data_IF_339206014579
#
_entry.id   IF_339206014579
#
_cell.length_a   1.000
_cell.length_b   1.000
_cell.length_c   1.000
_cell.angle_alpha   90.00
_cell.angle_beta   90.00
_cell.angle_gamma   90.00
#
_symmetry.space_group_name_H-M   'P 1'
#
loop_
_entity.id
_entity.type
_entity.pdbx_description
1 polymer ?
#
# COMPACT_ATOMS: atom_id res chain seq x y z
N UNK A 1 -36.55 1.40 -11.96
CA UNK A 1 -35.20 1.01 -10.86
C UNK A 1 -34.53 0.57 -11.87
N UNK A 2 -34.33 0.03 -13.00
CA UNK A 2 -33.57 -1.11 -13.51
C UNK A 2 -32.92 0.26 -14.71
N UNK A 3 -33.45 1.25 -15.15
CA UNK A 3 -33.09 2.36 -15.82
C UNK A 3 -32.30 3.15 -15.22
N UNK A 4 -32.44 3.38 -13.70
CA UNK A 4 -31.42 3.70 -12.88
C UNK A 4 -30.33 3.23 -13.09
N UNK A 5 -30.33 2.14 -12.50
CA UNK A 5 -29.46 1.48 -12.23
C UNK A 5 -27.50 1.01 -13.38
N UNK A 6 -28.35 0.98 -14.93
CA UNK A 6 -28.40 1.05 -16.19
C UNK A 6 -27.12 1.71 -16.32
N UNK A 7 -27.50 3.32 -16.31
CA UNK A 7 -27.14 4.85 -16.66
C UNK A 7 -26.01 4.92 -15.11
N UNK A 8 -26.29 4.28 -14.25
CA UNK A 8 -24.69 4.47 -13.02
C UNK A 8 -24.05 3.70 -13.56
N UNK A 9 -23.97 2.70 -13.71
CA UNK A 9 -23.31 1.74 -14.44
C UNK A 9 -21.97 1.88 -15.54
N UNK A 10 -23.09 2.33 -16.53
CA UNK A 10 -22.51 2.81 -17.74
C UNK A 10 -21.53 4.44 -17.72
N UNK A 11 -22.11 5.12 -16.63
CA UNK A 11 -21.52 6.18 -16.06
C UNK A 11 -20.36 6.02 -14.82
N UNK A 12 -19.78 4.81 -14.60
CA UNK A 12 -18.82 4.24 -13.90
C UNK A 12 -17.75 3.53 -14.65
N UNK A 13 -18.36 2.67 -15.79
CA UNK A 13 -17.70 2.08 -17.13
C UNK A 13 -17.37 3.14 -17.61
N UNK A 14 -17.70 4.50 -17.64
CA UNK A 14 -16.96 5.50 -18.41
C UNK A 14 -15.82 6.44 -17.82
N UNK A 15 -15.78 6.44 -16.53
CA UNK A 15 -14.90 6.48 -15.20
C UNK A 15 -13.57 5.61 -15.74
N UNK A 16 -14.23 4.25 -15.72
CA UNK A 16 -12.80 3.27 -15.63
C UNK A 16 -13.24 2.81 -14.40
N UNK A 17 -14.10 2.62 -13.75
CA UNK A 17 -14.62 2.30 -12.54
C UNK A 17 -14.97 0.86 -12.86
N UNK A 18 -14.61 -0.11 -12.61
CA UNK A 18 -14.89 -1.35 -12.86
C UNK A 18 -15.03 -2.10 -10.96
N UNK A 19 -15.54 -2.64 -11.05
CA UNK A 19 -15.21 -3.35 -9.50
C UNK A 19 -15.49 -4.75 -9.71
N UNK A 20 -14.43 -5.07 -9.92
CA UNK A 20 -13.62 -6.51 -9.64
C UNK A 20 -12.40 -6.65 -8.95
N UNK A 21 -12.42 -8.26 -8.27
CA UNK A 21 -11.69 -8.73 -7.52
C UNK A 21 -10.71 -8.76 -7.60
N UNK A 22 -10.17 -9.24 -9.41
CA UNK A 22 -8.75 -8.69 -10.11
C UNK A 22 -8.11 -7.47 -9.83
N UNK A 23 -8.87 -6.77 -9.85
CA UNK A 23 -8.65 -5.12 -10.20
C UNK A 23 -8.03 -4.84 -8.69
N UNK A 24 -8.89 -4.68 -7.83
CA UNK A 24 -8.86 -4.18 -6.58
C UNK A 24 -7.73 -5.21 -5.18
N UNK A 25 -7.41 -6.43 -5.99
CA UNK A 25 -7.12 -7.45 -4.92
C UNK A 25 -5.84 -7.94 -5.27
N UNK A 26 -5.86 -8.40 -6.85
CA UNK A 26 -4.19 -8.60 -7.73
C UNK A 26 -3.37 -7.04 -8.32
N UNK A 27 -3.90 -6.84 -9.08
CA UNK A 27 -3.26 -5.33 -9.63
C UNK A 27 -3.13 -4.30 -8.82
N UNK A 28 -4.20 -3.73 -8.13
CA UNK A 28 -3.69 -2.73 -6.93
C UNK A 28 -2.69 -3.30 -5.59
N UNK A 29 -3.25 -4.15 -5.21
CA UNK A 29 -1.90 -5.00 -4.30
C UNK A 29 -0.32 -5.32 -4.81
N UNK A 30 -0.03 -5.88 -6.33
CA UNK A 30 0.79 -5.73 -6.80
C UNK A 30 1.26 -4.31 -7.35
N UNK A 31 0.69 -3.35 -7.89
CA UNK A 31 1.37 -2.38 -7.96
C UNK A 31 1.90 -1.22 -6.44
N UNK A 32 0.93 -1.81 -5.52
CA UNK A 32 1.60 -1.35 -3.95
C UNK A 32 2.86 -2.23 -4.30
N UNK A 33 3.02 -3.41 -4.15
CA UNK A 33 4.58 -3.78 -3.64
C UNK A 33 5.54 -3.19 -4.81
N UNK A 34 4.95 -2.88 -5.93
CA UNK A 34 6.07 -2.33 -6.65
C UNK A 34 6.43 -0.78 -6.09
N UNK A 35 5.60 0.24 -5.56
CA UNK A 35 5.79 1.35 -5.01
C UNK A 35 6.54 1.19 -3.54
N UNK A 36 6.40 -0.33 -3.44
CA UNK A 36 7.32 -0.78 -1.79
C UNK A 36 8.46 -0.84 -1.59
N UNK A 37 8.74 -1.78 -2.76
CA UNK A 37 10.23 -2.18 -3.55
C UNK A 37 11.03 -0.71 -3.90
N UNK A 38 10.43 -0.15 -4.71
CA UNK A 38 11.21 1.07 -5.38
C UNK A 38 11.64 2.25 -4.23
N UNK A 39 11.12 1.83 -3.09
CA UNK A 39 11.35 3.03 -1.95
C UNK A 39 11.61 2.56 -0.63
N UNK A 40 10.91 1.63 -0.22
CA UNK A 40 11.17 1.18 1.09
C UNK A 40 12.76 -0.05 1.14
N UNK A 41 12.18 -1.01 0.57
CA UNK A 41 13.10 -2.32 -0.09
C UNK A 41 14.44 -1.37 -0.57
N UNK A 42 14.61 -0.23 -1.31
CA UNK A 42 15.76 -0.02 -1.50
C UNK A 42 16.22 0.79 -0.92
N UNK A 43 15.48 1.79 -0.18
CA UNK A 43 16.03 2.82 0.92
C UNK A 43 16.50 1.70 2.25
N UNK A 44 16.26 0.34 2.51
CA UNK A 44 16.68 -0.34 3.25
C UNK A 44 17.99 -0.98 3.14
N UNK A 45 18.01 -1.50 1.80
CA UNK A 45 19.62 -1.56 1.27
C UNK A 45 20.82 -0.75 1.59
N UNK A 46 20.19 0.14 0.63
CA UNK A 46 21.12 1.36 0.75
C UNK A 46 21.51 1.72 2.48
N UNK A 47 20.62 1.49 2.82
CA UNK A 47 21.02 2.20 4.76
C UNK A 47 21.41 0.54 5.42
N UNK A 48 21.57 -0.23 5.18
CA UNK A 48 22.45 -1.14 5.25
C UNK A 48 23.84 -1.48 4.64
N UNK A 49 24.20 -0.93 3.44
CA UNK A 49 25.32 -0.33 2.73
C UNK A 49 25.88 0.80 3.50
N UNK A 50 24.89 1.97 3.99
CA UNK A 50 25.58 3.07 4.69
C UNK A 50 26.25 3.10 5.74
N UNK A 51 25.33 1.76 6.60
CA UNK A 51 26.26 1.32 7.80
C UNK A 51 26.82 0.74 7.90
N UNK A 52 27.13 -0.37 7.07
CA UNK A 52 28.38 -1.29 6.51
C UNK A 52 29.41 -0.78 6.33
N UNK A 53 29.53 -0.06 5.24
CA UNK A 53 30.63 0.88 5.10
C UNK A 53 30.97 2.24 5.77
N UNK A 54 30.40 2.91 6.65
CA UNK A 54 30.15 3.88 7.23
C UNK A 54 29.98 5.32 6.53
N UNK A 55 29.08 4.87 5.52
CA UNK A 55 28.76 6.09 4.85
C UNK A 55 27.20 7.23 5.24
N UNK A 56 27.43 8.48 5.85
CA UNK A 56 26.37 8.98 6.61
C UNK A 56 25.25 9.08 5.69
N UNK A 57 25.61 10.10 4.73
CA UNK A 57 25.02 9.86 3.71
C UNK A 57 23.70 9.02 3.15
N UNK A 58 23.80 8.14 2.99
CA UNK A 58 23.18 6.94 2.80
C UNK A 58 22.27 6.27 4.12
N UNK A 59 22.68 6.69 5.09
CA UNK A 59 21.70 5.92 6.58
C UNK A 59 21.48 7.05 6.84
N UNK A 60 21.86 8.44 7.16
CA UNK A 60 21.29 9.60 7.95
C UNK A 60 20.57 10.44 7.41
N UNK A 61 21.05 10.38 5.37
CA UNK A 61 20.04 10.98 4.51
C UNK A 61 19.43 10.53 4.14
N UNK A 62 19.34 9.30 2.98
CA UNK A 62 18.53 8.58 2.03
C UNK A 62 17.80 8.00 2.39
N UNK A 63 17.96 7.38 3.85
CA UNK A 63 16.83 6.47 3.89
C UNK A 63 15.92 7.08 5.20
N UNK A 64 15.77 8.00 5.77
CA UNK A 64 14.80 8.96 6.53
C UNK A 64 13.80 9.34 5.19
N UNK A 65 14.73 9.54 4.24
CA UNK A 65 13.70 10.11 3.30
C UNK A 65 12.90 8.91 2.05
N UNK A 66 13.44 7.89 2.60
CA UNK A 66 12.45 6.92 1.36
C UNK A 66 11.79 6.32 2.51
N UNK A 67 11.95 5.75 4.00
CA UNK A 67 11.00 5.86 4.68
C UNK A 67 10.08 6.26 4.35
N UNK A 68 10.03 7.71 4.47
CA UNK A 68 9.03 8.34 4.64
C UNK A 68 8.40 9.00 3.01
N UNK A 69 9.07 8.49 2.16
CA UNK A 69 8.43 8.67 0.31
C UNK A 69 7.85 7.28 0.51
N UNK A 70 7.83 6.33 1.06
CA UNK A 70 7.01 5.04 0.96
C UNK A 70 5.68 5.37 0.78
N UNK A 71 4.65 5.91 1.50
CA UNK A 71 3.11 6.04 1.24
C UNK A 71 3.17 6.73 -0.12
N UNK A 72 4.02 8.02 -0.41
CA UNK A 72 3.40 8.56 -1.53
C UNK A 72 3.93 7.57 -3.00
N UNK A 73 4.69 6.50 -3.07
CA UNK A 73 5.67 5.80 -3.99
C UNK A 73 3.94 5.08 -4.23
N UNK A 74 3.52 4.17 -3.22
CA UNK A 74 2.91 3.38 -2.93
C UNK A 74 1.45 4.14 -3.69
N UNK A 75 1.08 5.21 -3.01
CA UNK A 75 0.30 5.54 -3.89
C UNK A 75 -0.13 6.36 -5.33
N UNK A 76 1.11 6.46 -5.94
CA UNK A 76 1.52 6.74 -7.49
C UNK A 76 1.43 5.94 -7.91
N UNK A 77 1.94 4.70 -7.58
CA UNK A 77 1.51 3.30 -8.07
C UNK A 77 0.37 2.25 -8.16
N UNK A 78 -0.08 2.38 -7.28
CA UNK A 78 -1.68 2.24 -6.95
C UNK A 78 -2.83 3.29 -8.01
N UNK A 79 -2.58 4.80 -8.23
CA UNK A 79 -3.25 5.51 -9.22
C UNK A 79 -2.94 5.36 -10.49
N UNK A 80 -1.77 5.04 -10.95
CA UNK A 80 -1.33 4.59 -12.19
C UNK A 80 -2.39 3.08 -12.55
N UNK A 81 -1.97 2.37 -11.73
CA UNK A 81 -2.74 0.76 -12.49
C UNK A 81 -4.03 1.10 -12.29
N UNK A 82 -4.66 2.04 -11.46
CA UNK A 82 -6.30 2.66 -11.46
C UNK A 82 -6.66 3.30 -12.82
N UNK A 83 -5.47 3.87 -13.82
CA UNK A 83 -5.77 4.36 -14.63
C UNK A 83 -6.52 5.69 -14.58
N UNK A 84 -5.72 6.34 -13.29
CA UNK A 84 -6.27 7.51 -12.70
C UNK A 84 -5.59 8.82 -13.45
N UNK A 85 -6.99 10.38 -13.98
CA UNK A 85 -6.44 10.67 -14.35
C UNK A 85 -4.94 11.89 -14.11
N UNK A 86 -4.91 12.63 -14.56
CA UNK A 86 -2.90 13.29 -13.71
C UNK A 86 -3.33 13.88 -12.36
N UNK A 87 -4.39 14.89 -12.53
CA UNK A 87 -4.73 15.37 -11.05
C UNK A 87 -4.77 14.54 -10.27
N UNK A 88 -5.76 13.70 -10.33
CA UNK A 88 -5.67 12.39 -9.22
C UNK A 88 -4.38 11.55 -8.68
N UNK A 89 -3.76 11.27 -9.92
CA UNK A 89 -2.34 10.81 -9.57
C UNK A 89 -1.32 11.61 -8.46
N UNK A 90 -1.65 12.82 -9.35
CA UNK A 90 -0.51 14.11 -8.35
C UNK A 90 -1.36 14.02 -6.81
N UNK A 91 -2.14 14.33 -7.10
CA UNK A 91 -2.87 14.36 -5.39
C UNK A 91 -2.54 13.09 -4.69
N UNK A 92 -2.48 12.00 -5.30
CA UNK A 92 -2.96 10.53 -4.41
C UNK A 92 -1.85 10.66 -3.45
N UNK A 93 -0.43 11.70 -3.93
CA UNK A 93 0.95 11.80 -3.42
C UNK A 93 0.91 11.66 -1.90
N UNK A 94 -0.41 12.69 -1.69
CA UNK A 94 -0.37 13.54 -0.15
C UNK A 94 -1.46 12.33 0.32
N UNK A 95 -2.14 11.80 0.13
CA UNK A 95 -3.22 10.86 0.44
C UNK A 95 -1.90 9.28 1.10
N UNK A 96 -1.28 8.99 0.26
CA UNK A 96 -0.39 8.32 0.43
C UNK A 96 0.56 8.40 1.38
N UNK A 97 0.98 9.72 1.37
CA UNK A 97 2.02 10.05 3.25
C UNK A 97 1.03 9.99 4.48
N UNK A 98 -0.44 11.03 3.87
CA UNK A 98 -1.15 10.44 5.38
C UNK A 98 -1.78 8.57 5.92
N UNK A 99 -2.03 8.05 4.55
CA UNK A 99 -2.03 6.62 4.61
C UNK A 99 -0.81 5.95 5.49
N UNK A 100 0.06 6.24 5.03
CA UNK A 100 1.30 5.46 5.79
C UNK A 100 1.77 5.93 6.72
N UNK A 101 1.62 7.27 7.47
CA UNK A 101 2.22 8.19 8.39
C UNK A 101 0.91 7.63 9.13
N UNK A 102 -0.07 7.22 9.28
CA UNK A 102 -1.27 6.40 10.09
C UNK A 102 -1.42 4.92 10.40
N UNK A 103 -1.26 4.64 9.31
CA UNK A 103 -1.86 3.29 9.24
C UNK A 103 -0.82 2.43 8.35
N UNK A 104 0.45 2.24 8.43
CA UNK A 104 1.63 1.64 7.67
C UNK A 104 1.39 1.64 6.34
N UNK A 105 1.79 0.65 5.44
CA UNK A 105 2.01 0.29 3.92
C UNK A 105 -0.04 -0.22 3.63
N UNK A 106 -0.33 -0.89 4.71
CA UNK A 106 -1.88 -0.91 4.97
C UNK A 106 -2.86 0.12 4.86
N UNK A 107 -2.50 0.97 5.24
CA UNK A 107 -3.34 2.32 5.51
C UNK A 107 -3.52 3.04 4.31
N UNK A 108 -2.20 3.18 3.82
CA UNK A 108 -1.09 4.03 2.55
C UNK A 108 -2.63 3.18 1.16
N UNK A 109 -2.15 1.62 1.34
CA UNK A 109 -3.23 1.45 0.07
C UNK A 109 -4.41 1.29 0.10
N UNK A 110 -5.07 1.38 1.25
CA UNK A 110 -6.83 1.34 1.83
C UNK A 110 -7.18 3.07 1.04
N UNK A 111 -6.66 3.68 2.13
CA UNK A 111 -6.98 5.14 1.96
C UNK A 111 -6.59 5.79 0.13
N UNK A 112 -5.81 5.35 -0.46
CA UNK A 112 -5.14 5.55 -1.54
C UNK A 112 -6.49 5.13 -2.51
N UNK A 113 -6.62 3.69 -2.52
CA UNK A 113 -7.66 3.32 -3.24
C UNK A 113 -8.67 3.74 -3.51
N UNK A 114 -9.53 3.84 -2.34
CA UNK A 114 -11.08 4.81 -2.28
C UNK A 114 -10.84 5.93 -2.81
N UNK A 115 -9.55 7.05 -2.21
CA UNK A 115 -9.62 8.64 -2.81
C UNK A 115 -9.21 8.27 -4.05
N UNK A 116 -8.55 7.54 -4.49
CA UNK A 116 -8.72 7.94 -5.97
C UNK A 116 -10.11 7.40 -6.97
N UNK A 117 -10.50 6.87 -6.35
CA UNK A 117 -12.42 6.09 -7.38
C UNK A 117 -12.71 7.22 -7.20
N UNK A 118 -12.72 7.92 -6.05
CA UNK A 118 -13.53 8.56 -5.83
C UNK A 118 -13.33 10.65 -6.26
N UNK A 119 -12.06 10.47 -6.66
CA UNK A 119 -11.40 11.53 -7.11
C UNK A 119 -11.89 11.42 -9.28
N UNK A 120 -11.27 9.77 -9.67
CA UNK A 120 -12.07 9.39 -10.87
C UNK A 120 -13.15 9.96 -10.92
N UNK A 121 -14.12 9.79 -9.80
CA UNK A 121 -16.07 9.93 -10.39
C UNK A 121 -15.73 11.70 -10.71
N UNK A 122 -15.12 12.46 -9.98
CA UNK A 122 -15.05 13.93 -9.69
C UNK A 122 -14.42 14.61 -11.13
N UNK A 123 -13.73 13.76 -11.38
CA UNK A 123 -12.73 14.27 -12.09
C UNK A 123 -13.48 14.61 -13.67
N UNK A 124 -13.25 15.90 -14.52
CA UNK A 124 -13.81 16.24 -16.01
C UNK A 124 -15.37 16.84 -15.53
N UNK A 125 -15.70 16.47 -14.45
CA UNK A 125 -17.61 16.78 -14.37
C UNK A 125 -17.82 18.39 -13.32
N UNK A 126 -16.47 19.42 -13.35
CA UNK A 126 -16.54 20.83 -13.26
C UNK A 126 -16.00 21.60 -14.07
N UNK A 127 -15.90 22.88 -14.01
CA UNK A 127 -15.87 23.96 -14.92
C UNK A 127 -14.00 24.20 -14.28
N UNK A 128 -13.90 23.98 -13.24
CA UNK A 128 -12.98 24.37 -12.18
C UNK A 128 -11.99 23.05 -11.79
N UNK A 129 -12.23 21.99 -12.58
CA UNK A 129 -11.79 20.68 -12.54
C UNK A 129 -10.40 20.61 -11.63
N UNK A 130 -9.55 21.51 -12.08
CA UNK A 130 -8.04 21.60 -11.71
C UNK A 130 -8.00 21.79 -9.66
N UNK A 131 -8.81 21.96 -9.45
CA UNK A 131 -9.06 22.47 -7.63
C UNK A 131 -9.65 21.70 -7.53
N UNK A 132 -11.29 21.12 -8.04
CA UNK A 132 -12.15 20.28 -7.28
C UNK A 132 -11.04 19.05 -7.41
N UNK A 133 -10.80 18.39 -8.82
CA UNK A 133 -10.54 17.05 -8.26
C UNK A 133 -9.54 16.79 -7.50
N UNK A 134 -8.02 17.60 -6.89
CA UNK A 134 -7.26 17.35 -6.57
C UNK A 134 -7.93 17.57 -4.70
N UNK A 135 -8.72 18.52 -4.34
CA UNK A 135 -9.47 18.81 -3.35
C UNK A 135 -10.33 17.45 -3.11
N UNK A 136 -10.78 17.08 -3.84
CA UNK A 136 -11.94 16.04 -3.18
C UNK A 136 -10.92 14.53 -2.84
N UNK A 137 -10.14 14.51 -3.81
CA UNK A 137 -8.62 13.12 -3.85
C UNK A 137 -7.98 13.55 -2.41
N UNK A 138 -7.93 14.79 -2.03
CA UNK A 138 -7.02 15.12 -1.15
C UNK A 138 -7.39 14.98 0.40
N UNK A 139 -8.88 15.37 0.36
CA UNK A 139 -9.38 15.87 1.77
C UNK A 139 -10.10 13.96 2.07
N UNK A 140 -11.02 13.87 1.29
CA UNK A 140 -11.16 12.23 1.27
C UNK A 140 -10.24 10.76 2.01
N UNK A 141 -9.17 11.29 0.92
CA UNK A 141 -8.00 10.03 1.46
C UNK A 141 -7.28 10.63 2.60
N UNK A 142 -7.20 12.07 3.11
CA UNK A 142 -6.28 12.13 4.28
C UNK A 142 -7.59 11.76 5.33
N UNK A 143 -8.90 12.18 4.81
CA UNK A 143 -9.21 12.25 6.37
C UNK A 143 -9.75 10.09 6.65
N UNK A 144 -9.71 9.53 5.62
CA UNK A 144 -9.61 7.89 5.40
C UNK A 144 -8.45 7.67 6.38
N UNK A 145 -7.14 7.75 6.19
CA UNK A 145 -6.07 8.06 6.46
C UNK A 145 -5.61 8.26 7.86
N UNK A 146 -6.31 9.07 8.51
CA UNK A 146 -6.32 9.83 9.97
C UNK A 146 -7.44 8.79 10.70
N UNK A 147 -8.71 8.25 9.72
CA UNK A 147 -9.46 8.26 10.51
C UNK A 147 -9.22 6.53 10.82
N UNK A 148 -9.22 5.71 9.99
CA UNK A 148 -9.00 4.41 9.61
C UNK A 148 -7.65 3.94 9.72
N UNK A 149 -6.24 4.71 9.74
CA UNK A 149 -5.42 4.51 9.72
C UNK A 149 -4.89 3.86 11.09
N UNK A 150 -5.27 4.15 12.22
CA UNK A 150 -4.78 4.29 13.10
C UNK A 150 -5.26 2.43 14.14
N UNK A 151 -6.88 2.38 13.47
CA UNK A 151 -6.91 1.17 13.27
C UNK A 151 -6.55 -0.51 12.45
N UNK A 152 -6.27 0.38 11.57
CA UNK A 152 -5.56 -0.56 10.55
C UNK A 152 -4.33 -1.10 11.34
N UNK A 153 -3.26 0.00 11.56
CA UNK A 153 -2.30 -0.23 11.81
C UNK A 153 -2.11 -1.02 13.21
N UNK A 154 -3.10 -1.19 13.98
CA UNK A 154 -3.33 -1.88 15.35
C UNK A 154 -3.77 -3.20 15.13
N UNK A 155 -4.20 -3.36 14.14
CA UNK A 155 -4.54 -4.92 13.73
C UNK A 155 -3.38 -5.43 13.14
N UNK A 156 -2.59 -4.67 11.83
CA UNK A 156 -1.08 -5.80 11.34
C UNK A 156 -0.26 -5.49 12.69
N UNK A 157 -0.10 -4.42 13.97
CA UNK A 157 0.81 -5.00 15.07
C UNK A 157 0.48 -6.02 15.52
N UNK A 158 -0.65 -6.19 15.71
CA UNK A 158 -1.34 -7.54 16.97
C UNK A 158 -1.47 -8.94 16.03
N UNK A 159 -1.34 -8.82 14.74
CA UNK A 159 -1.06 -9.74 13.88
C UNK A 159 0.45 -10.01 13.98
N UNK A 160 1.17 -9.04 13.28
CA UNK A 160 2.61 -9.80 13.55
C UNK A 160 3.31 -9.92 14.65
N UNK A 161 2.78 -9.25 15.76
CA UNK A 161 3.27 -9.92 16.84
C UNK A 161 2.77 -11.23 17.48
N UNK A 162 1.20 -11.43 16.96
CA UNK A 162 1.03 -12.86 17.19
C UNK A 162 2.06 -13.94 16.21
N UNK A 163 2.41 -13.92 15.14
CA UNK A 163 3.07 -14.67 14.74
C UNK A 163 4.38 -14.46 14.98
N UNK A 164 5.21 -13.62 15.33
CA UNK A 164 6.26 -13.66 16.26
C UNK A 164 6.64 -14.27 17.13
N UNK A 165 5.47 -14.42 18.42
CA UNK A 165 5.31 -14.96 19.58
C UNK A 165 5.06 -16.15 19.23
N UNK A 166 4.15 -16.78 18.75
CA UNK A 166 4.26 -17.91 18.11
C UNK A 166 5.11 -19.09 17.04
N UNK A 167 6.10 -18.13 16.53
CA UNK A 167 7.52 -18.52 15.87
C UNK A 167 8.18 -18.77 16.86
N UNK A 168 8.40 -17.83 18.16
CA UNK A 168 9.71 -17.87 19.53
C UNK A 168 8.81 -18.77 20.18
N UNK A 169 7.99 -19.25 20.51
CA UNK A 169 7.38 -20.67 21.41
C UNK A 169 7.59 -21.90 20.73
N UNK A 170 7.06 -22.21 19.42
CA UNK A 170 7.26 -23.31 18.43
C UNK A 170 7.96 -22.96 17.32
N UNK A 171 9.24 -22.61 17.37
CA UNK A 171 9.87 -22.12 16.25
C UNK A 171 9.61 -23.46 15.07
N UNK A 172 10.02 -24.83 15.25
CA UNK A 172 10.29 -25.38 14.27
C UNK A 172 8.35 -25.74 13.57
N UNK A 173 7.44 -25.98 14.26
CA UNK A 173 6.12 -26.02 13.85
C UNK A 173 5.47 -24.70 13.20
N UNK A 174 5.78 -23.17 13.62
CA UNK A 174 5.32 -22.08 13.75
C UNK A 174 6.32 -22.05 12.58
N UNK A 175 7.38 -21.87 12.12
CA UNK A 175 8.41 -21.95 11.06
C UNK A 175 7.99 -22.24 9.69
N UNK A 176 7.44 -23.49 10.18
CA UNK A 176 6.74 -24.73 8.44
C UNK A 176 5.50 -23.90 8.52
N UNK A 177 4.50 -23.82 8.89
CA UNK A 177 2.87 -22.87 8.92
C UNK A 177 3.55 -21.71 8.50
N UNK A 178 4.66 -20.54 8.74
CA UNK A 178 4.69 -19.13 8.20
C UNK A 178 5.01 -19.81 6.63
N UNK A 179 6.02 -20.59 6.29
CA UNK A 179 7.24 -20.85 5.07
C UNK A 179 5.89 -21.39 4.14
N UNK A 180 5.10 -22.06 4.58
CA UNK A 180 4.16 -22.70 3.85
C UNK A 180 3.08 -21.33 3.44
N UNK A 181 2.52 -20.76 4.24
CA UNK A 181 1.33 -19.38 3.89
C UNK A 181 1.71 -18.63 3.34
N UNK A 182 3.07 -18.54 3.06
CA UNK A 182 4.21 -17.26 2.31
C UNK A 182 4.03 -18.28 0.97
N UNK A 183 4.40 -19.14 0.96
CA UNK A 183 4.89 -20.51 -0.37
C UNK A 183 2.88 -19.86 -0.77
N UNK A 184 2.53 -20.38 -0.45
CA UNK A 184 0.74 -19.90 -1.24
C UNK A 184 0.41 -19.32 -1.53
N UNK A 185 0.93 -18.16 -0.90
CA UNK A 185 0.47 -16.36 -1.06
C UNK A 185 1.69 -16.30 -2.18
N UNK A 186 3.02 -16.71 -2.11
CA UNK A 186 3.66 -16.47 -3.46
C UNK A 186 3.15 -16.58 -4.92
N UNK A 187 2.28 -17.74 -4.97
CA UNK A 187 0.77 -18.07 -5.86
C UNK A 187 0.58 -17.02 -6.66
N UNK A 188 -0.21 -16.24 -6.01
CA UNK A 188 -0.88 -15.11 -6.18
C UNK A 188 0.28 -14.20 -6.25
N UNK A 189 -0.02 -13.01 -7.28
CA UNK A 189 1.06 -12.20 -7.75
C UNK A 189 1.19 -10.82 -7.05
N UNK A 190 1.69 -11.69 -5.70
CA UNK A 190 1.25 -10.50 -3.80
C UNK A 190 2.74 -11.19 -4.10
N UNK A 191 3.73 -9.99 -3.93
CA UNK A 191 5.21 -10.30 -3.41
C UNK A 191 5.06 -10.51 -1.98
N UNK A 192 5.90 -11.53 -1.41
CA UNK A 192 5.97 -12.13 -0.40
C UNK A 192 7.04 -11.28 0.73
N UNK A 193 7.93 -10.29 0.23
CA UNK A 193 8.34 -9.28 0.70
C UNK A 193 7.75 -8.05 1.37
N UNK A 194 6.57 -7.63 0.25
CA UNK A 194 5.73 -6.75 0.63
C UNK A 194 4.67 -7.43 2.03
N UNK A 195 4.56 -8.24 1.87
CA UNK A 195 3.63 -9.35 3.45
C UNK A 195 4.41 -9.18 4.19
N UNK A 196 5.95 -9.27 4.03
CA UNK A 196 6.33 -9.50 5.57
C UNK A 196 6.81 -7.71 6.05
N UNK A 197 6.76 -6.82 5.28
CA UNK A 197 6.70 -5.60 5.70
C UNK A 197 5.56 -5.25 6.14
N UNK A 198 4.31 -5.43 5.83
CA UNK A 198 3.00 -5.40 6.15
C UNK A 198 2.50 -6.05 7.70
N UNK A 199 3.05 -6.54 7.76
CA UNK A 199 3.16 -7.61 8.89
C UNK A 199 4.31 -7.51 10.06
N UNK A 200 5.24 -6.47 9.95
CA UNK A 200 6.11 -6.25 10.25
C UNK A 200 7.05 -7.34 10.93
N UNK A 201 7.10 -8.54 10.05
CA UNK A 201 7.72 -9.87 10.61
C UNK A 201 9.00 -9.40 10.73
N UNK A 202 9.69 -10.34 11.80
CA UNK A 202 10.98 -9.93 11.88
C UNK A 202 11.43 -11.45 12.49
N UNK A 203 13.14 -10.97 13.03
CA UNK A 203 13.25 -12.47 13.47
C UNK A 203 13.34 -13.49 13.12
N UNK A 204 12.99 -14.76 13.38
CA UNK A 204 12.82 -16.16 13.43
C UNK A 204 11.41 -16.03 12.27
N UNK A 205 10.36 -15.26 12.40
CA UNK A 205 9.47 -15.40 11.58
C UNK A 205 9.41 -14.35 10.22
N UNK A 206 10.61 -14.06 9.92
CA UNK A 206 11.05 -13.18 9.10
C UNK A 206 12.31 -14.31 8.14
N UNK A 207 12.72 -14.91 8.98
CA UNK A 207 13.70 -16.32 8.31
C UNK A 207 12.53 -17.05 8.04
N UNK A 208 11.54 -17.78 8.27
CA UNK A 208 10.28 -18.78 8.05
C UNK A 208 9.52 -18.13 6.96
N UNK A 209 9.70 -16.80 6.71
CA UNK A 209 8.55 -16.48 5.60
C UNK A 209 9.75 -16.14 4.37
N UNK A 210 11.18 -16.01 4.34
CA UNK A 210 12.33 -16.36 2.93
C UNK A 210 12.44 -17.62 3.15
N UNK A 211 12.24 -18.74 3.62
CA UNK A 211 12.64 -19.80 3.72
C UNK A 211 11.82 -20.66 2.81
N UNK A 212 10.47 -19.88 2.60
CA UNK A 212 9.21 -20.65 1.66
C UNK A 212 9.21 -19.65 0.29
N UNK A 213 9.74 -18.58 0.17
CA UNK A 213 10.29 -17.99 -0.92
C UNK A 213 11.14 -18.60 -2.35
#
# INVERSE_FOLDING_TARGET
>A
MKEKNDAKENFLKKKGIEMSFQRYGIDVLGSMAMGLFASLLIGTILNTIGTKLHIPFLSEVIWPIAKDMTGPAIAVAIAMALKAPNLVIFSSVIVGFAGNKFGGPVGAWIATWISVELGKIVSKETKVDIIVTPAVTIVTGVWLGTFLGPAINAVMIRLGNMIMVATTLRPFWMGMIVSVVVGIVLTLPISSAALCMMLSLAGLAGGAATAGC
#
